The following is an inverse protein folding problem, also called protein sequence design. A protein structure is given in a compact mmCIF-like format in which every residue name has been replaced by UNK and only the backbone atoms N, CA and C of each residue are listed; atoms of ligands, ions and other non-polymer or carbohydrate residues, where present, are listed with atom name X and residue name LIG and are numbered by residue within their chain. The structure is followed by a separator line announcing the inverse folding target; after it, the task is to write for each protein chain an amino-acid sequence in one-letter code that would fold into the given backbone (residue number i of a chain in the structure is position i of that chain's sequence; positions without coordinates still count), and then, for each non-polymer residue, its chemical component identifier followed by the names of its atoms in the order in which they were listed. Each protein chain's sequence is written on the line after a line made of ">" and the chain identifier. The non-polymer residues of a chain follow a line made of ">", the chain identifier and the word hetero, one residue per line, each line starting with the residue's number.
data_IF_092227506523
#
_entry.id   IF_092227506523
#
_cell.length_a   1.000
_cell.length_b   1.000
_cell.length_c   1.000
_cell.angle_alpha   90.00
_cell.angle_beta   90.00
_cell.angle_gamma   90.00
#
_symmetry.space_group_name_H-M   'P 1'
#
loop_
_entity.id
_entity.type
_entity.pdbx_description
1 polymer ?
#
# COMPACT_ATOMS: atom_id res chain seq x y z
N UNK A 1 20.03 1.77 -8.73
CA UNK A 1 20.09 0.93 -8.45
C UNK A 1 20.25 0.95 -6.72
N UNK A 2 19.20 0.88 -5.71
CA UNK A 2 19.04 0.93 -4.47
C UNK A 2 19.79 -0.34 -3.79
N UNK A 3 21.10 -0.27 -3.29
CA UNK A 3 21.33 -1.43 -2.44
C UNK A 3 20.90 -1.52 -1.33
N UNK A 4 20.37 -2.61 -0.07
CA UNK A 4 20.16 -2.58 1.17
C UNK A 4 21.64 -1.53 1.80
N UNK A 5 22.81 -1.37 1.53
CA UNK A 5 23.41 -0.24 1.64
C UNK A 5 23.18 1.24 1.71
N UNK A 6 22.46 1.69 1.24
CA UNK A 6 22.25 2.92 0.49
C UNK A 6 21.06 3.50 -0.35
N UNK A 7 19.88 3.81 0.42
CA UNK A 7 19.00 4.87 -0.41
C UNK A 7 18.71 5.76 -0.02
N UNK A 8 17.88 6.87 -0.71
CA UNK A 8 17.04 7.66 -0.18
C UNK A 8 16.16 7.79 0.63
N UNK A 9 15.71 7.04 0.49
CA UNK A 9 14.30 6.58 1.62
C UNK A 9 14.13 5.15 1.91
N UNK A 10 14.34 5.13 3.18
CA UNK A 10 13.75 3.85 3.84
C UNK A 10 12.56 3.91 4.19
N UNK A 11 11.51 2.93 3.97
CA UNK A 11 10.13 3.00 4.25
C UNK A 11 10.02 1.62 5.44
N UNK A 12 9.33 1.90 6.54
CA UNK A 12 9.10 1.05 7.08
C UNK A 12 7.59 0.11 6.91
N UNK A 13 7.44 -0.79 7.05
CA UNK A 13 6.43 -1.33 6.91
C UNK A 13 5.80 -1.35 5.51
N UNK A 14 5.22 -2.70 4.27
CA UNK A 14 4.84 -3.05 3.62
C UNK A 14 3.32 -3.19 3.63
N UNK A 15 3.07 -1.96 4.32
CA UNK A 15 1.66 -1.49 3.90
C UNK A 15 1.09 -0.74 2.87
N UNK A 16 -0.04 -0.66 2.72
CA UNK A 16 -0.67 0.18 1.99
C UNK A 16 -0.13 1.46 1.64
N UNK A 17 0.11 1.96 2.72
CA UNK A 17 0.67 3.69 3.15
C UNK A 17 2.21 3.66 2.67
N UNK A 18 2.84 2.37 3.02
CA UNK A 18 4.03 2.66 2.63
C UNK A 18 4.65 1.90 0.97
N UNK A 19 3.83 0.90 0.80
CA UNK A 19 4.22 1.02 -0.95
C UNK A 19 3.43 1.81 -1.76
N UNK A 20 2.07 2.34 -1.43
CA UNK A 20 1.46 3.47 -2.02
C UNK A 20 2.62 4.65 -2.03
N UNK A 21 3.93 5.42 -0.70
CA UNK A 21 4.74 6.11 -1.00
C UNK A 21 5.63 5.58 -1.72
N UNK A 22 6.24 3.95 -1.65
CA UNK A 22 7.58 3.93 -2.04
C UNK A 22 7.06 3.68 -3.85
N UNK A 23 5.67 3.59 -4.27
CA UNK A 23 5.17 4.05 -5.61
C UNK A 23 5.41 5.06 -5.94
N UNK A 24 4.50 6.37 -5.64
CA UNK A 24 4.51 7.43 -5.81
C UNK A 24 6.04 7.97 -5.97
N UNK A 25 7.03 7.69 -4.63
CA UNK A 25 8.81 8.36 -4.83
C UNK A 25 9.17 7.91 -5.95
N UNK A 26 8.94 6.56 -6.37
CA UNK A 26 9.61 6.18 -7.73
C UNK A 26 8.97 6.52 -8.71
N UNK A 27 8.06 6.99 -9.05
CA UNK A 27 7.41 7.42 -9.74
C UNK A 27 7.83 9.24 -10.50
N UNK A 28 8.73 9.22 -8.99
CA UNK A 28 9.49 11.08 -8.73
C UNK A 28 10.95 10.98 -9.10
N UNK A 29 11.33 9.59 -9.71
CA UNK A 29 12.86 9.07 -9.79
C UNK A 29 13.64 9.18 -8.23
N UNK A 30 12.98 8.89 -7.30
CA UNK A 30 13.59 8.82 -5.79
C UNK A 30 13.44 7.33 -5.31
N UNK A 31 14.57 6.93 -5.11
CA UNK A 31 14.94 5.61 -4.99
C UNK A 31 14.64 5.58 -3.41
N UNK A 32 13.85 3.65 -3.22
CA UNK A 32 13.53 3.39 -2.13
C UNK A 32 13.67 2.12 -1.57
N UNK A 33 13.98 2.07 -0.13
CA UNK A 33 14.11 0.13 -0.02
C UNK A 33 12.86 0.32 1.08
N UNK A 34 11.94 -1.00 1.20
CA UNK A 34 10.65 -0.75 1.81
C UNK A 34 11.33 -2.28 2.78
N UNK A 35 11.25 -1.87 3.99
CA UNK A 35 11.31 -3.08 5.05
C UNK A 35 10.19 -3.87 5.35
N UNK A 36 10.04 -4.94 5.52
CA UNK A 36 8.73 -5.75 6.18
C UNK A 36 9.31 -6.95 6.95
N UNK A 37 8.52 -6.84 8.19
CA UNK A 37 9.12 -8.02 8.78
C UNK A 37 8.24 -9.58 8.71
N UNK A 38 6.65 -9.28 7.76
CA UNK A 38 6.62 -10.27 7.54
C UNK A 38 6.57 -11.03 5.84
N UNK A 39 6.10 -12.14 5.57
CA UNK A 39 6.43 -12.48 4.30
C UNK A 39 5.73 -12.26 3.60
N UNK A 40 6.16 -12.23 2.03
CA UNK A 40 4.94 -11.51 1.16
C UNK A 40 4.00 -12.05 0.81
N UNK A 41 3.75 -13.74 1.15
CA UNK A 41 2.62 -14.32 1.33
C UNK A 41 1.74 -13.98 2.89
N UNK A 42 2.52 -13.69 4.16
CA UNK A 42 1.22 -13.28 5.15
C UNK A 42 0.59 -11.66 4.57
N UNK A 43 1.76 -11.11 4.21
CA UNK A 43 1.00 -9.45 3.68
C UNK A 43 0.19 -9.51 2.81
N UNK A 44 0.38 -10.21 1.52
CA UNK A 44 -0.82 -10.68 0.35
C UNK A 44 -1.88 -11.80 1.05
N UNK A 45 -2.04 -12.01 1.51
CA UNK A 45 -3.08 -12.67 2.78
C UNK A 45 -3.85 -12.44 3.85
N UNK A 46 -3.29 -11.38 3.84
CA UNK A 46 -4.11 -10.51 5.36
C UNK A 46 -5.66 -10.23 4.74
N UNK A 47 -6.51 -10.57 4.64
CA UNK A 47 -7.61 -10.18 3.96
C UNK A 47 -8.24 -9.18 5.40
N UNK A 48 -8.55 -8.61 4.62
CA UNK A 48 -9.50 -7.04 5.80
C UNK A 48 -10.30 -6.61 5.11
N UNK A 49 -11.57 -7.02 5.19
CA UNK A 49 -12.59 -6.10 4.90
C UNK A 49 -12.11 -4.60 4.17
N UNK A 50 -12.84 -4.25 3.10
CA UNK A 50 -12.36 -3.29 2.37
C UNK A 50 -13.26 -2.17 1.32
N UNK A 51 -14.08 -1.20 1.52
CA UNK A 51 -14.21 -0.20 0.58
C UNK A 51 -12.89 0.93 0.56
N UNK A 52 -12.65 1.06 -0.62
CA UNK A 52 -12.26 2.00 -1.45
C UNK A 52 -12.84 3.11 -1.68
N UNK A 53 -12.68 4.49 -1.19
CA UNK A 53 -13.30 5.82 -1.47
C UNK A 53 -12.44 6.37 -2.90
N UNK A 54 -13.26 7.29 -3.09
CA UNK A 54 -12.66 7.66 -4.54
C UNK A 54 -11.74 8.17 -4.84
N UNK A 55 -11.08 9.00 -3.71
CA UNK A 55 -9.84 9.03 -3.59
C UNK A 55 -8.88 8.31 -3.76
N UNK A 56 -9.04 7.22 -2.82
CA UNK A 56 -7.81 5.63 -3.09
C UNK A 56 -8.02 5.48 -5.02
N UNK A 57 -8.89 5.30 -5.27
CA UNK A 57 -9.66 4.69 -6.55
C UNK A 57 -8.65 5.45 -7.81
N UNK A 58 -8.92 7.05 -7.26
CA UNK A 58 -8.42 7.92 -8.19
C UNK A 58 -6.95 7.68 -8.30
N UNK A 59 -5.87 7.55 -6.99
CA UNK A 59 -5.06 7.63 -6.92
C UNK A 59 -4.50 6.63 -7.38
N UNK A 60 -4.87 5.27 -7.48
CA UNK A 60 -4.35 4.14 -8.11
C UNK A 60 -4.93 4.41 -9.66
N UNK A 61 -5.60 4.96 -10.23
CA UNK A 61 -5.27 4.93 -11.62
C UNK A 61 -4.45 6.30 -11.97
N UNK A 62 -4.71 7.46 -11.60
CA UNK A 62 -3.75 8.35 -11.65
C UNK A 62 -1.90 8.01 -11.95
N UNK A 63 -1.74 7.26 -10.83
CA UNK A 63 -0.71 6.42 -10.63
C UNK A 63 -0.29 4.77 -11.64
N UNK A 64 -1.14 5.07 -11.90
CA UNK A 64 -0.92 3.62 -13.45
C UNK A 64 -1.22 1.99 -12.64
N UNK A 65 -1.55 1.52 -11.35
CA UNK A 65 -1.94 0.60 -10.73
C UNK A 65 -3.09 0.43 -10.61
N UNK A 66 -4.37 1.18 -10.82
CA UNK A 66 -5.46 0.95 -11.31
C UNK A 66 -6.41 -0.10 -11.75
N UNK A 67 -5.62 -0.36 -12.30
CA UNK A 67 -6.10 -1.65 -13.92
C UNK A 67 -6.48 -2.95 -13.48
N UNK A 68 -6.40 -3.41 -12.60
CA UNK A 68 -6.82 -4.06 -11.93
C UNK A 68 -8.52 -4.42 -10.93
N UNK A 69 -8.30 -2.91 -10.18
CA UNK A 69 -9.09 -2.82 -9.71
C UNK A 69 -10.40 -2.31 -10.62
N UNK A 70 -10.17 -1.64 -11.56
CA UNK A 70 -11.00 -1.22 -12.19
C UNK A 70 -11.65 -2.66 -13.26
N UNK A 71 -11.19 -3.54 -13.44
CA UNK A 71 -12.00 -4.32 -13.36
C UNK A 71 -12.80 -5.81 -12.52
N UNK A 72 -12.18 -5.45 -11.71
CA UNK A 72 -13.00 -6.81 -10.41
C UNK A 72 -13.08 -6.31 -9.27
N UNK A 73 -13.29 -4.34 -9.07
CA UNK A 73 -13.82 -4.00 -8.08
C UNK A 73 -14.98 -4.16 -8.16
N UNK A 74 -16.38 -4.43 -7.26
CA UNK A 74 -17.57 -4.31 -7.14
C UNK A 74 -17.84 -2.70 -6.97
N UNK A 75 -18.46 -1.35 -7.69
CA UNK A 75 -18.59 -0.31 -7.28
C UNK A 75 -20.62 -0.03 -6.91
N UNK A 76 -19.86 0.01 -6.28
CA UNK A 76 -21.15 0.77 -4.80
C UNK A 76 -21.72 2.25 -5.09
N UNK A 77 -22.79 2.38 -5.48
CA UNK A 77 -23.42 3.87 -5.99
C UNK A 77 -23.93 4.12 -4.60
N UNK A 78 -24.16 3.50 -3.66
CA UNK A 78 -24.11 4.13 -2.04
C UNK A 78 -24.84 2.77 -0.97
N UNK A 79 -25.24 3.57 0.04
CA UNK A 79 -25.05 2.75 1.12
C UNK A 79 -26.67 2.28 1.43
N UNK A 80 -27.16 1.45 2.08
CA UNK A 80 -28.41 1.23 3.14
C UNK A 80 -28.88 1.25 4.50
N UNK A 81 -29.21 2.17 4.79
CA UNK A 81 -29.16 2.26 6.95
C UNK A 81 -30.57 1.00 7.15
N UNK A 82 -30.92 0.35 7.65
CA UNK A 82 -32.19 -0.01 8.28
C UNK A 82 -32.16 -0.08 9.94
N UNK A 83 -32.87 1.16 9.99
CA UNK A 83 -33.13 1.43 11.53
C UNK A 83 -34.56 1.34 12.15
N UNK A 84 -35.28 0.08 13.00
CA UNK A 84 -36.49 0.24 13.23
C UNK A 84 -37.38 -0.65 11.86
N UNK A 85 -36.63 -1.10 11.27
CA UNK A 85 -37.27 -2.16 10.09
C UNK A 85 -37.34 -1.10 8.14
N UNK A 86 -37.20 -0.05 9.40
CA UNK A 86 -37.51 0.86 8.07
C UNK A 86 -36.16 0.76 6.95
N UNK A 87 -35.76 0.88 5.95
CA UNK A 87 -34.84 1.00 4.75
C UNK A 87 -34.78 2.14 4.32
N UNK A 88 -33.37 2.85 4.63
CA UNK A 88 -33.43 4.45 3.76
C UNK A 88 -32.29 3.97 2.73
N UNK A 89 -31.78 4.47 1.82
CA UNK A 89 -31.29 4.19 0.80
C UNK A 89 -30.33 5.54 0.80
N UNK A 90 -29.37 5.85 0.42
CA UNK A 90 -28.58 7.09 0.32
C UNK A 90 -27.78 6.80 -0.75
N UNK A 91 -28.58 7.34 -2.15
CA UNK A 91 -27.58 7.29 -3.56
C UNK A 91 -26.47 8.13 -3.11
N UNK A 92 -25.05 7.87 -3.32
CA UNK A 92 -23.65 8.36 -3.04
C UNK A 92 -23.68 8.98 -4.56
N UNK A 93 -23.80 8.18 -5.50
CA UNK A 93 -23.51 8.89 -6.63
C UNK A 93 -24.28 10.17 -6.85
N UNK A 94 -25.69 9.39 -6.79
CA UNK A 94 -26.44 10.97 -7.18
C UNK A 94 -26.10 12.41 -6.53
N UNK A 95 -26.00 12.23 -5.11
CA UNK A 95 -25.83 12.84 -3.89
C UNK A 95 -24.75 13.97 -4.10
N UNK A 96 -23.35 13.07 -4.81
CA UNK A 96 -22.19 13.36 -4.70
C UNK A 96 -21.12 13.16 -5.64
N UNK A 97 -22.28 12.94 -6.56
CA UNK A 97 -21.17 12.61 -8.04
C UNK A 97 -20.04 11.09 -7.81
N UNK A 98 -20.15 11.03 -6.58
CA UNK A 98 -19.13 10.17 -6.55
C UNK A 98 -19.60 8.74 -6.09
N UNK A 99 -19.02 7.72 -6.10
CA UNK A 99 -18.91 6.19 -6.16
C UNK A 99 -18.05 5.38 -4.80
N UNK A 100 -18.31 4.36 -4.49
CA UNK A 100 -17.28 3.79 -3.48
C UNK A 100 -16.53 2.52 -4.52
N UNK A 101 -15.95 1.45 -3.84
CA UNK A 101 -15.88 -0.05 -4.79
C UNK A 101 -15.19 -0.58 -3.54
N UNK A 102 -15.88 -1.78 -3.39
CA UNK A 102 -15.53 -3.06 -3.00
C UNK A 102 -14.39 -3.84 -3.19
N UNK A 103 -13.51 -3.28 -3.28
CA UNK A 103 -11.79 -3.85 -3.35
C UNK A 103 -10.93 -3.91 -2.25
N UNK A 104 -11.20 -5.02 -1.62
CA UNK A 104 -10.18 -5.53 -0.60
C UNK A 104 -9.10 -4.91 -0.68
N UNK A 105 -8.48 -4.68 0.65
CA UNK A 105 -7.00 -4.29 0.88
C UNK A 105 -5.89 -4.74 0.98
N UNK A 106 -5.77 -6.00 0.91
CA UNK A 106 -5.02 -7.10 0.46
C UNK A 106 -5.05 -7.20 -1.38
N UNK A 107 -5.83 -6.92 -1.72
CA UNK A 107 -6.33 -6.64 -3.37
C UNK A 107 -5.07 -5.86 -3.81
N UNK A 108 -5.35 -4.57 -3.02
CA UNK A 108 -4.33 -3.46 -3.27
C UNK A 108 -3.09 -3.24 -3.07
N UNK A 109 -2.66 -4.04 -1.71
CA UNK A 109 -1.45 -4.91 -1.81
C UNK A 109 -0.60 -5.04 -2.35
N UNK A 110 -0.86 -6.96 -3.24
CA UNK A 110 -1.19 -7.76 -4.28
C UNK A 110 -0.35 -6.44 -5.85
N UNK A 111 -1.34 -5.33 -5.76
CA UNK A 111 -1.01 -4.41 -7.02
C UNK A 111 0.17 -3.93 -6.79
N UNK A 112 0.21 -3.26 -5.78
CA UNK A 112 1.27 -2.49 -5.74
C UNK A 112 2.98 -3.18 -5.06
N UNK A 113 2.71 -4.46 -4.85
CA UNK A 113 4.26 -5.43 -4.96
C UNK A 113 4.08 -5.87 -6.08
N UNK A 114 3.44 -6.79 -6.98
CA UNK A 114 3.86 -6.68 -7.78
C UNK A 114 4.39 -5.73 -8.46
N UNK A 115 3.43 -4.41 -9.07
CA UNK A 115 4.17 -3.35 -9.49
C UNK A 115 5.40 -2.33 -9.05
N UNK A 116 6.08 -3.01 -7.81
CA UNK A 116 7.36 -2.68 -7.46
C UNK A 116 8.09 -3.39 -7.89
N UNK A 117 7.63 -5.06 -7.84
CA UNK A 117 8.32 -5.90 -8.85
C UNK A 117 8.57 -5.47 -9.92
N UNK A 118 7.84 -5.15 -10.84
CA UNK A 118 8.07 -5.12 -12.16
C UNK A 118 9.26 -3.37 -12.55
N UNK A 119 9.00 -2.51 -11.35
CA UNK A 119 9.92 -1.50 -11.53
C UNK A 119 11.51 -1.77 -11.02
N UNK A 120 11.76 -3.13 -10.90
CA UNK A 120 13.05 -3.23 -10.13
C UNK A 120 13.04 -3.14 -8.24
N UNK A 121 11.79 -2.45 -7.74
CA UNK A 121 12.02 -1.60 -6.42
C UNK A 121 12.09 -2.82 -5.39
N UNK A 122 13.03 -2.51 -3.96
CA UNK A 122 13.58 -3.39 -3.38
C UNK A 122 12.08 -3.55 -2.07
N UNK A 123 11.98 -4.21 -2.15
CA UNK A 123 10.80 -4.46 -0.84
C UNK A 123 11.53 -6.17 -0.46
N UNK A 124 12.01 -5.72 1.15
CA UNK A 124 12.71 -7.04 2.15
C UNK A 124 11.48 -7.46 2.84
N UNK A 125 11.31 -8.21 2.55
CA UNK A 125 10.40 -9.07 3.40
C UNK A 125 11.10 -9.91 4.37
N UNK A 126 10.62 -10.85 5.19
CA UNK A 126 10.99 -11.39 6.21
C UNK A 126 12.11 -10.47 7.10
N UNK A 127 11.99 -9.17 6.76
CA UNK A 127 13.52 -8.11 7.31
C UNK A 127 12.66 -7.21 8.65
N UNK A 128 13.24 -7.71 9.55
CA UNK A 128 12.48 -6.79 11.33
C UNK A 128 13.58 -5.47 11.21
N UNK A 129 13.01 -4.00 11.17
CA UNK A 129 13.68 -3.30 11.56
C UNK A 129 14.14 -3.38 12.75
N UNK A 130 15.41 -3.03 13.45
CA UNK A 130 15.89 -2.96 15.18
C UNK A 130 16.18 -2.06 15.87
N UNK A 131 16.53 -1.25 15.11
CA UNK A 131 16.44 0.18 15.27
C UNK A 131 16.82 1.50 14.23
N UNK A 132 16.46 2.99 14.30
CA UNK A 132 16.85 3.58 13.73
C UNK A 132 17.22 5.06 14.62
N UNK A 133 18.75 5.49 13.98
CA UNK A 133 19.77 6.51 15.04
C UNK A 133 20.15 7.44 13.39
N UNK A 134 20.24 8.57 13.76
CA UNK A 134 21.01 9.57 13.17
C UNK A 134 20.01 10.66 12.78
N UNK A 135 18.95 10.50 13.22
CA UNK A 135 17.59 11.40 12.54
C UNK A 135 17.82 12.88 13.28
N UNK A 136 18.55 13.46 13.39
CA UNK A 136 18.97 14.46 14.00
C UNK A 136 20.23 15.58 13.24
N UNK A 137 20.17 14.32 11.94
CA UNK A 137 21.52 14.46 11.20
C UNK A 137 21.35 14.20 9.82
N UNK A 138 22.04 14.37 8.80
CA UNK A 138 22.04 15.12 7.35
C UNK A 138 21.66 13.01 6.83
N UNK A 139 22.34 12.28 8.05
CA UNK A 139 22.19 10.74 7.86
C UNK A 139 21.55 9.53 8.93
N UNK A 140 20.60 9.39 8.06
CA UNK A 140 19.64 8.39 8.84
C UNK A 140 20.28 6.38 8.38
N UNK A 141 20.90 5.98 9.93
CA UNK A 141 20.79 4.51 9.87
C UNK A 141 19.78 3.78 10.45
N UNK A 142 19.40 2.99 9.54
CA UNK A 142 18.35 1.71 9.81
C UNK A 142 18.96 0.66 9.79
N UNK A 143 19.20 0.18 11.21
CA UNK A 143 19.47 -1.42 11.90
C UNK A 143 18.32 -2.42 11.51
N UNK A 144 18.93 -3.68 10.65
CA UNK A 144 17.77 -4.36 10.48
C UNK A 144 18.54 -5.93 10.47
N UNK A 145 17.40 -6.96 11.03
CA UNK A 145 18.21 -8.15 10.87
C UNK A 145 16.98 -9.35 9.80
N UNK A 146 17.83 -9.28 8.59
CA UNK A 146 17.05 -10.58 7.84
C UNK A 146 16.97 -11.47 7.98
N UNK A 147 16.11 -12.31 7.49
CA UNK A 147 15.76 -14.08 7.04
C UNK A 147 17.20 -15.11 7.83
N UNK A 148 17.82 -14.52 7.49
CA UNK A 148 19.14 -15.32 7.63
C UNK A 148 19.29 -15.05 9.13
N UNK A 149 18.87 -14.21 9.73
CA UNK A 149 19.39 -13.69 11.38
C UNK A 149 20.31 -12.53 10.72
N UNK A 150 21.25 -12.17 9.51
CA UNK A 150 22.14 -11.24 9.48
C UNK A 150 21.74 -9.94 9.96
N UNK A 151 22.59 -8.90 10.62
CA UNK A 151 22.20 -7.59 10.93
C UNK A 151 23.41 -6.51 10.13
N UNK A 152 22.68 -5.93 9.25
CA UNK A 152 23.28 -4.80 8.74
C UNK A 152 22.89 -3.57 9.14
#
# INVERSE_FOLDING_TARGET
>A
MATAEHTQVAVIGAGPAGLMLSHLLHLRGVETVVFESRSQEEVENTVRAGVLEQGTMKLMRDTGIGGRMDREADVDEGIEFSLDGVRTRIALTDLTGYNMAVYPQHEVLIDLIAQRQADNGAVLFNTRVDDVSGYDGDMVTVNYTDENGASA
#
